data_IF_618384454375
#
_entry.id   IF_618384454375
#
_cell.length_a   1.000
_cell.length_b   1.000
_cell.length_c   1.000
_cell.angle_alpha   90.00
_cell.angle_beta   90.00
_cell.angle_gamma   90.00
#
_symmetry.space_group_name_H-M   'P 1'
#
loop_
_entity.id
_entity.type
_entity.pdbx_description
1 polymer ?
#
# COMPACT_ATOMS: atom_id res chain seq x y z
N UNK A 1 -3.59 13.18 -9.69
CA UNK A 1 -2.71 13.06 -9.20
C UNK A 1 -1.69 11.83 -9.14
N UNK A 2 -0.50 11.91 -9.39
CA UNK A 2 0.29 10.88 -9.86
C UNK A 2 1.34 11.06 -8.96
N UNK A 3 2.04 9.82 -8.30
CA UNK A 3 2.72 9.99 -7.52
C UNK A 3 3.02 8.63 -7.04
N UNK A 4 3.97 8.53 -5.96
CA UNK A 4 4.40 7.29 -4.72
C UNK A 4 4.73 7.77 -3.74
N UNK A 5 3.71 6.90 -2.69
CA UNK A 5 3.94 6.78 -1.41
C UNK A 5 4.76 6.24 -0.72
N UNK A 6 6.07 6.44 -0.18
CA UNK A 6 6.53 5.42 1.07
C UNK A 6 5.75 5.30 2.11
N UNK A 7 5.02 4.50 2.42
CA UNK A 7 4.10 3.39 3.21
C UNK A 7 5.05 2.56 3.66
N UNK A 8 5.31 2.42 5.24
CA UNK A 8 5.80 1.28 6.25
C UNK A 8 4.54 0.40 6.84
N UNK A 9 4.62 -0.77 6.30
CA UNK A 9 3.44 -1.67 6.01
C UNK A 9 3.61 -2.54 7.46
N UNK A 10 3.19 -2.02 8.53
CA UNK A 10 2.44 -2.67 9.86
C UNK A 10 2.62 -4.52 9.39
N UNK A 11 2.63 -5.34 10.80
CA UNK A 11 2.56 -6.65 11.04
C UNK A 11 0.69 -6.58 10.68
N UNK A 12 0.55 -8.03 10.28
CA UNK A 12 -1.01 -8.56 9.88
C UNK A 12 -1.35 -7.76 9.03
N UNK A 13 -0.88 -6.96 8.29
CA UNK A 13 -1.45 -6.15 6.69
C UNK A 13 -1.44 -7.16 5.81
N UNK A 14 -1.92 -7.27 5.02
CA UNK A 14 -1.49 -7.64 3.72
C UNK A 14 -1.06 -6.51 2.75
N UNK A 15 -0.65 -7.07 1.72
CA UNK A 15 -0.22 -5.42 0.90
C UNK A 15 -1.08 -5.16 -0.03
N UNK A 16 -2.47 -6.16 0.24
CA UNK A 16 -3.96 -5.60 -0.84
C UNK A 16 -4.23 -4.98 0.14
N UNK A 17 -4.42 -5.14 1.39
CA UNK A 17 -4.87 -4.26 2.76
C UNK A 17 -4.86 -3.00 2.72
N UNK A 18 -3.12 -2.46 1.89
CA UNK A 18 -2.58 -1.79 2.38
C UNK A 18 -3.67 -0.64 0.73
N UNK A 19 -3.42 -1.32 -0.14
CA UNK A 19 -4.27 -1.08 -1.00
C UNK A 19 -5.25 -0.17 -0.65
N UNK A 20 -6.18 -1.62 -0.78
CA UNK A 20 -7.48 -1.14 -0.08
C UNK A 20 -8.00 0.06 1.02
N UNK A 21 -6.79 0.50 1.81
CA UNK A 21 -6.77 1.78 2.97
C UNK A 21 -6.61 2.85 2.10
N UNK A 22 -5.65 2.65 1.17
CA UNK A 22 -5.28 3.98 -0.01
C UNK A 22 -6.40 4.45 -0.48
N UNK A 23 -6.81 3.14 -1.43
CA UNK A 23 -8.20 3.36 -2.04
C UNK A 23 -8.85 4.43 -1.19
N UNK A 24 -9.45 4.28 -0.13
CA UNK A 24 -10.74 4.58 1.24
C UNK A 24 -10.29 6.05 1.53
N UNK A 25 -9.05 5.85 1.77
CA UNK A 25 -8.24 7.40 2.40
C UNK A 25 -8.14 8.65 1.24
N UNK A 26 -8.04 8.00 -0.01
CA UNK A 26 -7.51 8.88 -1.44
C UNK A 26 -8.75 8.82 -2.01
N UNK A 27 -9.57 8.29 -1.94
CA UNK A 27 -10.60 8.11 -3.09
C UNK A 27 -10.23 7.97 -4.39
N UNK A 28 -9.34 7.21 -4.66
CA UNK A 28 -8.45 6.84 -6.14
C UNK A 28 -8.24 5.40 -6.04
N UNK A 29 -9.21 5.36 -7.38
CA UNK A 29 -9.32 3.59 -7.95
C UNK A 29 -8.17 3.03 -8.11
N UNK A 30 -7.39 3.69 -9.04
CA UNK A 30 -5.99 3.19 -9.41
C UNK A 30 -5.25 3.49 -8.74
N UNK A 31 -4.79 2.27 -8.04
CA UNK A 31 -3.57 2.53 -6.71
C UNK A 31 -2.78 1.44 -6.89
N UNK A 32 -1.87 1.02 -6.87
CA UNK A 32 -0.88 -0.75 -6.75
C UNK A 32 0.31 -0.04 -5.48
N UNK A 33 0.93 -1.65 -5.66
CA UNK A 33 2.68 -1.42 -4.83
C UNK A 33 3.25 -2.00 -6.12
N UNK A 34 4.39 -1.45 -5.51
CA UNK A 34 5.73 -2.16 -6.46
C UNK A 34 6.20 -3.55 -6.13
N UNK A 35 6.16 -4.15 -5.00
CA UNK A 35 6.36 -5.08 -4.44
C UNK A 35 5.35 -5.92 -3.39
N UNK A 36 5.49 -7.38 -3.02
CA UNK A 36 4.51 -7.66 -2.06
C UNK A 36 5.25 -7.95 -1.08
N UNK A 37 4.82 -7.59 0.18
CA UNK A 37 4.95 -7.89 1.18
C UNK A 37 4.41 -8.89 1.82
N UNK A 38 4.83 -10.02 2.56
CA UNK A 38 3.99 -10.93 3.25
C UNK A 38 3.11 -9.96 4.64
N UNK A 39 2.00 -11.10 4.81
CA UNK A 39 1.83 -10.41 6.24
C UNK A 39 2.19 -10.29 7.52
N UNK A 40 3.11 -11.35 7.85
CA UNK A 40 4.22 -11.05 8.72
C UNK A 40 5.29 -10.29 8.54
N UNK A 41 5.59 -9.59 7.60
CA UNK A 41 6.51 -8.85 7.30
C UNK A 41 6.28 -7.51 7.75
N UNK A 42 7.44 -6.50 8.20
CA UNK A 42 7.38 -5.47 8.44
C UNK A 42 7.89 -4.16 7.34
N UNK A 43 8.03 -3.49 6.78
CA UNK A 43 8.66 -2.81 5.53
C UNK A 43 8.13 -1.69 4.87
N UNK A 44 9.17 -1.24 3.87
CA UNK A 44 8.64 -0.31 2.91
C UNK A 44 8.14 -0.91 1.98
N UNK A 45 6.67 -0.26 1.67
CA UNK A 45 5.76 -1.04 0.42
C UNK A 45 5.43 0.47 -0.47
N UNK A 46 6.23 0.55 -1.59
CA UNK A 46 6.02 1.65 -2.47
C UNK A 46 4.55 1.69 -2.86
N UNK A 47 3.88 2.36 -2.43
CA UNK A 47 2.53 2.85 -3.05
C UNK A 47 2.13 3.59 -4.15
N UNK A 48 1.70 3.61 -5.46
CA UNK A 48 1.65 4.06 -6.62
C UNK A 48 0.26 4.63 -6.96
N UNK A 49 0.04 5.88 -6.92
CA UNK A 49 -1.64 6.55 -6.87
C UNK A 49 -1.48 7.12 -8.20
#
# INVERSE_FOLDING_TARGET
>A
MNGVINFLKPKGMTSHDAVYFFRKLLNIKKIGHTGTLDPNAMGVLPICI
#
